data_IF_766556444060
#
_entry.id   IF_766556444060
#
_cell.length_a   1.000
_cell.length_b   1.000
_cell.length_c   1.000
_cell.angle_alpha   90.00
_cell.angle_beta   90.00
_cell.angle_gamma   90.00
#
_symmetry.space_group_name_H-M   'P 1'
#
loop_
_entity.id
_entity.type
_entity.pdbx_description
1 polymer ?
#
# COMPACT_ATOMS: atom_id res chain seq x y z
N UNK A 1 12.55 22.17 35.10
CA UNK A 1 12.37 22.06 34.22
C UNK A 1 13.34 22.12 32.97
N UNK A 2 13.50 20.32 32.84
CA UNK A 2 14.47 19.51 31.87
C UNK A 2 13.59 19.32 30.62
N UNK A 3 13.31 19.80 29.54
CA UNK A 3 12.90 20.23 28.41
C UNK A 3 13.00 18.70 28.04
N UNK A 4 12.13 17.45 27.64
CA UNK A 4 12.32 16.35 27.09
C UNK A 4 12.50 16.68 25.62
N UNK A 5 14.11 16.46 25.30
CA UNK A 5 14.33 15.89 23.93
C UNK A 5 13.84 15.57 23.55
N UNK A 6 13.05 15.29 22.64
CA UNK A 6 12.07 14.42 22.03
C UNK A 6 13.19 13.32 20.87
N UNK A 7 13.18 12.26 20.70
CA UNK A 7 14.05 12.16 19.96
C UNK A 7 13.99 12.69 18.07
N UNK A 8 14.80 13.22 18.00
CA UNK A 8 14.81 14.05 16.38
C UNK A 8 14.53 13.26 15.61
N UNK A 9 13.62 13.63 14.69
CA UNK A 9 13.48 12.79 13.31
C UNK A 9 14.75 13.99 12.53
N UNK A 10 15.43 12.97 11.56
CA UNK A 10 16.25 13.11 10.55
C UNK A 10 15.60 12.69 9.48
N UNK A 11 15.71 13.72 8.09
CA UNK A 11 15.45 13.08 6.75
C UNK A 11 16.69 13.58 5.66
N UNK A 12 17.23 12.66 5.16
CA UNK A 12 17.85 12.26 4.37
C UNK A 12 17.26 11.28 2.65
N UNK A 13 17.71 12.67 1.78
CA UNK A 13 17.34 12.62 0.37
C UNK A 13 18.24 12.90 -0.86
N UNK A 14 17.99 13.04 -1.87
CA UNK A 14 18.73 13.50 -2.97
C UNK A 14 17.89 14.75 -3.66
N UNK A 15 18.49 15.79 -3.45
CA UNK A 15 18.36 17.24 -3.95
C UNK A 15 17.87 17.23 -5.78
N UNK A 16 17.43 18.02 -6.49
CA UNK A 16 16.92 17.60 -7.67
C UNK A 16 18.38 17.43 -8.73
N UNK A 17 19.66 17.63 -8.10
CA UNK A 17 20.90 17.70 -9.16
C UNK A 17 21.54 16.21 -8.71
N UNK A 18 20.86 16.09 -7.75
CA UNK A 18 21.32 14.17 -7.18
C UNK A 18 22.36 14.23 -5.62
N UNK A 19 22.36 15.48 -5.38
CA UNK A 19 23.29 15.42 -3.95
C UNK A 19 22.40 15.21 -2.98
N UNK A 20 23.15 14.68 -2.26
CA UNK A 20 22.50 13.57 -0.71
C UNK A 20 22.17 15.41 0.35
N UNK A 21 21.25 15.53 0.12
CA UNK A 21 20.91 16.69 1.37
C UNK A 21 20.56 16.10 3.18
N UNK A 22 21.07 16.13 4.24
CA UNK A 22 20.37 15.88 5.42
C UNK A 22 19.98 16.71 6.20
N UNK A 23 18.88 17.38 6.48
CA UNK A 23 18.24 17.70 7.76
C UNK A 23 17.28 17.71 8.52
N UNK A 24 16.26 18.33 9.16
CA UNK A 24 15.55 18.06 10.55
C UNK A 24 14.32 17.77 9.65
N UNK A 25 13.50 16.42 9.81
CA UNK A 25 12.42 15.49 9.25
C UNK A 25 11.31 16.84 9.08
N UNK A 26 10.85 17.70 10.36
CA UNK A 26 9.85 18.65 10.30
C UNK A 26 9.88 19.83 9.43
N UNK A 27 11.34 20.34 8.86
CA UNK A 27 11.62 21.12 7.61
C UNK A 27 11.86 20.61 6.94
N UNK A 28 12.23 19.35 6.54
CA UNK A 28 12.11 18.59 4.64
C UNK A 28 10.56 18.38 4.90
N UNK A 29 9.43 17.94 5.44
CA UNK A 29 8.37 18.17 5.31
C UNK A 29 7.38 19.29 4.44
N UNK A 30 8.15 20.22 5.18
CA UNK A 30 7.63 21.33 4.83
C UNK A 30 7.86 22.30 3.54
N UNK A 31 9.08 21.70 3.02
CA UNK A 31 10.05 22.61 2.19
C UNK A 31 10.21 21.25 0.74
N UNK A 32 10.60 20.03 1.15
CA UNK A 32 10.64 19.17 -0.14
C UNK A 32 9.37 18.93 -0.76
N UNK A 33 9.01 18.76 -2.08
CA UNK A 33 8.92 17.89 -2.77
C UNK A 33 9.05 16.45 -3.03
N UNK A 34 8.93 15.54 -2.15
CA UNK A 34 9.18 14.45 -2.22
C UNK A 34 8.98 13.46 -3.43
N UNK A 35 7.60 14.13 -4.06
CA UNK A 35 6.89 13.16 -4.76
C UNK A 35 7.98 13.78 -6.34
N UNK A 36 8.74 14.48 -6.51
CA UNK A 36 9.93 14.80 -7.63
C UNK A 36 11.36 13.90 -7.03
N UNK A 37 11.28 13.14 -6.22
CA UNK A 37 12.86 13.15 -5.40
C UNK A 37 13.33 11.40 -6.32
N UNK A 38 14.24 10.96 -6.64
CA UNK A 38 14.68 10.02 -7.46
C UNK A 38 14.96 8.94 -5.66
N UNK A 39 14.81 7.54 -6.26
CA UNK A 39 15.05 6.70 -4.83
C UNK A 39 16.43 6.85 -4.28
N UNK A 40 16.45 7.57 -3.25
CA UNK A 40 17.30 7.89 -2.15
C UNK A 40 18.68 6.43 -1.93
N UNK A 41 17.66 5.57 -1.67
CA UNK A 41 18.66 4.30 -2.59
C UNK A 41 18.23 3.26 -3.28
N UNK A 42 19.36 2.53 -3.71
CA UNK A 42 19.48 1.61 -5.29
C UNK A 42 18.45 0.58 -4.42
N UNK A 43 17.48 0.16 -5.70
CA UNK A 43 16.87 -1.32 -5.12
C UNK A 43 17.63 -1.95 -5.50
N UNK A 44 17.33 -2.95 -4.28
CA UNK A 44 18.65 -4.27 -4.21
C UNK A 44 18.39 -5.21 -5.41
N UNK A 45 19.24 -5.66 -6.34
CA UNK A 45 19.14 -6.61 -7.01
C UNK A 45 19.73 -8.07 -6.73
N UNK A 46 18.51 -8.59 -6.54
CA UNK A 46 18.95 -9.75 -6.19
C UNK A 46 19.09 -11.38 -7.44
N UNK A 47 20.77 -11.56 -7.57
CA UNK A 47 21.11 -12.32 -8.76
C UNK A 47 20.35 -14.10 -8.75
N UNK A 48 19.66 -14.34 -9.30
CA UNK A 48 19.15 -16.16 -9.96
C UNK A 48 17.31 -15.29 -9.40
N UNK A 49 16.92 -14.01 -8.94
CA UNK A 49 15.53 -13.57 -9.29
C UNK A 49 14.85 -13.79 -10.68
N UNK A 50 13.41 -14.13 -10.61
CA UNK A 50 12.96 -14.09 -12.17
C UNK A 50 12.37 -12.31 -12.03
N UNK A 51 12.12 -11.44 -10.68
CA UNK A 51 11.75 -10.41 -10.74
C UNK A 51 13.43 -9.42 -10.56
N UNK A 52 13.26 -8.56 -10.80
CA UNK A 52 14.02 -6.97 -10.44
C UNK A 52 13.11 -5.87 -10.17
N UNK A 53 14.19 -4.44 -9.35
CA UNK A 53 13.62 -3.46 -9.48
C UNK A 53 12.92 -2.94 -11.41
N UNK A 54 12.03 -2.26 -11.30
CA UNK A 54 11.11 -1.53 -12.55
C UNK A 54 10.58 -0.43 -12.13
N UNK A 55 10.14 0.05 -13.70
CA UNK A 55 8.91 1.22 -13.75
C UNK A 55 7.67 0.82 -13.81
N UNK A 56 6.71 2.01 -13.13
CA UNK A 56 5.48 1.69 -13.18
C UNK A 56 4.93 3.18 -13.76
N UNK A 57 4.44 3.08 -14.68
CA UNK A 57 3.76 4.12 -15.26
C UNK A 57 2.44 4.67 -14.87
N UNK A 58 2.49 5.87 -14.56
CA UNK A 58 1.29 6.04 -13.34
C UNK A 58 0.18 6.89 -14.02
N UNK A 59 -0.79 6.50 -14.14
CA UNK A 59 -1.84 7.38 -14.81
C UNK A 59 -2.09 8.66 -14.01
N UNK A 60 -2.06 8.94 -12.61
CA UNK A 60 -2.48 9.94 -11.95
C UNK A 60 -0.88 11.30 -12.30
N UNK A 61 -0.06 10.65 -12.27
CA UNK A 61 1.34 11.72 -12.82
C UNK A 61 1.65 11.68 -14.41
N UNK A 62 1.19 11.00 -15.08
CA UNK A 62 1.98 10.59 -16.39
C UNK A 62 3.12 10.45 -16.27
N UNK A 63 3.70 9.81 -14.94
CA UNK A 63 5.22 9.67 -15.03
C UNK A 63 5.85 8.14 -14.60
N UNK A 64 7.02 7.89 -14.74
CA UNK A 64 7.41 6.23 -14.19
C UNK A 64 7.68 6.82 -12.74
N UNK A 65 7.22 5.64 -11.63
CA UNK A 65 7.59 5.73 -10.28
C UNK A 65 8.84 4.12 -10.88
N UNK A 66 9.29 4.59 -9.83
CA UNK A 66 10.40 3.27 -9.09
C UNK A 66 9.71 2.37 -8.07
N UNK A 67 9.97 0.71 -8.43
CA UNK A 67 9.32 -0.29 -7.66
C UNK A 67 10.22 -0.94 -7.50
N UNK A 68 10.79 -1.52 -6.48
CA UNK A 68 11.94 -2.62 -6.39
C UNK A 68 11.73 -3.94 -6.02
N UNK A 69 10.07 -4.13 -5.82
CA UNK A 69 9.57 -5.66 -5.86
C UNK A 69 7.91 -5.55 -6.15
N UNK A 70 7.85 -6.64 -6.69
CA UNK A 70 6.24 -6.72 -6.87
C UNK A 70 4.82 -6.40 -5.89
N UNK A 71 5.72 -6.48 -4.98
CA UNK A 71 4.39 -6.14 -3.64
C UNK A 71 4.19 -4.38 -3.30
N UNK A 72 5.66 -3.86 -4.06
CA UNK A 72 5.48 -2.10 -4.40
C UNK A 72 4.83 -1.74 -5.43
N UNK A 73 4.62 -2.60 -6.35
CA UNK A 73 3.63 -2.58 -8.10
C UNK A 73 2.32 -2.68 -7.30
N UNK A 74 2.52 -3.86 -6.61
CA UNK A 74 1.03 -4.09 -6.47
C UNK A 74 -0.07 -2.69 -5.53
N UNK A 75 0.98 -2.33 -4.79
CA UNK A 75 0.48 -1.30 -3.84
C UNK A 75 0.25 -0.04 -4.63
N UNK A 76 1.51 -0.03 -5.72
CA UNK A 76 1.54 1.73 -6.85
C UNK A 76 -0.16 1.15 -7.53
N UNK A 77 -0.33 0.17 -7.90
CA UNK A 77 -2.00 -0.01 -8.39
C UNK A 77 -3.06 0.35 -7.73
N UNK A 78 -3.24 0.25 -6.53
CA UNK A 78 -3.91 0.93 -5.63
C UNK A 78 -4.59 2.30 -5.82
N UNK A 79 -2.88 2.59 -5.16
CA UNK A 79 -2.40 3.93 -4.94
C UNK A 79 -2.72 5.12 -6.28
N UNK A 80 -2.25 4.75 -7.56
CA UNK A 80 -2.58 5.27 -8.91
C UNK A 80 -3.94 5.07 -9.20
N UNK A 81 -4.48 4.58 -8.56
CA UNK A 81 -6.53 4.46 -8.91
C UNK A 81 -6.92 5.17 -8.00
N UNK A 82 -6.33 5.54 -7.41
CA UNK A 82 -7.38 6.55 -6.04
C UNK A 82 -7.05 7.86 -6.24
N UNK A 83 -8.63 8.24 -6.46
CA UNK A 83 -9.17 9.81 -6.64
C UNK A 83 -8.20 10.97 -5.57
N UNK A 84 -7.86 10.74 -4.85
CA UNK A 84 -7.44 11.44 -4.17
C UNK A 84 -5.82 11.61 -3.92
N UNK A 85 -5.35 10.13 -4.80
CA UNK A 85 -4.12 10.71 -4.27
C UNK A 85 -3.59 11.57 -6.19
N UNK A 86 -2.51 12.73 -5.93
CA UNK A 86 -2.02 13.43 -6.99
C UNK A 86 -0.67 13.24 -7.35
N UNK A 87 0.69 12.77 -6.79
CA UNK A 87 1.52 12.16 -6.70
C UNK A 87 2.07 11.10 -6.07
N UNK A 88 2.85 10.43 -6.82
CA UNK A 88 3.77 8.80 -6.47
C UNK A 88 5.08 9.14 -6.63
N UNK A 89 5.91 8.24 -5.48
CA UNK A 89 7.65 8.29 -5.29
C UNK A 89 8.07 6.68 -4.78
N UNK A 90 8.91 6.84 -5.54
CA UNK A 90 9.49 5.05 -4.64
C UNK A 90 11.06 5.04 -3.75
N UNK A 91 10.65 5.62 -2.85
CA UNK A 91 11.42 5.42 -1.98
C UNK A 91 12.44 6.71 -1.53
N UNK A 92 11.70 7.91 -2.03
CA UNK A 92 12.28 9.46 -2.08
C UNK A 92 13.26 9.64 -0.95
N UNK A 93 13.00 9.17 0.44
CA UNK A 93 13.12 9.90 1.92
C UNK A 93 13.76 8.39 2.39
N UNK A 94 14.87 8.91 3.53
CA UNK A 94 15.74 7.98 4.54
C UNK A 94 15.08 8.72 6.05
N UNK A 95 14.96 8.18 6.58
CA UNK A 95 14.44 8.78 8.04
C UNK A 95 15.40 8.47 8.55
N UNK A 96 16.34 8.93 9.75
CA UNK A 96 16.92 8.68 10.89
C UNK A 96 16.52 9.22 12.40
N UNK A 97 16.75 8.09 13.12
CA UNK A 97 16.34 8.70 14.57
C UNK A 97 17.29 7.94 15.76
N UNK A 98 17.51 9.05 16.63
CA UNK A 98 18.24 7.83 17.87
C UNK A 98 16.87 7.05 18.69
N UNK A 99 17.38 5.83 19.15
CA UNK A 99 16.91 4.93 19.84
C UNK A 99 16.51 5.47 21.39
N UNK A 100 16.27 4.63 22.20
CA UNK A 100 16.48 4.64 23.41
C UNK A 100 17.72 5.06 24.23
N UNK A 101 17.87 3.91 23.48
CA UNK A 101 20.00 3.85 23.69
C UNK A 101 20.88 3.99 23.10
N UNK A 102 20.01 5.56 22.97
CA UNK A 102 21.51 6.40 22.26
C UNK A 102 21.74 6.09 20.75
N UNK A 103 21.70 4.96 20.32
CA UNK A 103 22.02 4.65 18.52
C UNK A 103 21.40 4.82 17.49
N UNK A 104 22.24 5.62 16.59
CA UNK A 104 21.35 5.94 15.12
C UNK A 104 21.06 4.77 14.60
N UNK A 105 19.36 4.88 14.17
CA UNK A 105 18.61 3.91 13.44
C UNK A 105 18.00 4.77 12.37
N UNK A 106 17.93 3.73 11.04
CA UNK A 106 17.82 4.18 9.89
C UNK A 106 16.55 3.89 8.95
N UNK A 107 15.79 4.19 8.23
CA UNK A 107 14.59 3.31 7.40
C UNK A 107 14.55 4.06 6.25
N UNK A 108 14.03 3.57 5.44
CA UNK A 108 13.78 4.11 3.90
C UNK A 108 12.14 3.23 3.63
N UNK A 109 11.29 4.42 4.11
CA UNK A 109 9.74 3.89 3.13
C UNK A 109 10.22 3.58 2.13
N UNK A 110 9.52 2.54 1.47
CA UNK A 110 9.32 2.11 0.23
C UNK A 110 8.36 2.94 -0.64
N UNK A 111 7.56 3.34 -0.33
CA UNK A 111 6.49 4.35 -1.32
C UNK A 111 6.16 5.83 -0.62
N UNK A 112 5.98 6.80 -1.44
CA UNK A 112 5.36 7.70 -1.49
C UNK A 112 4.00 7.72 -1.65
N UNK A 113 3.28 8.84 -1.62
CA UNK A 113 1.81 9.13 -1.79
C UNK A 113 1.49 10.50 -1.34
N UNK A 114 1.03 11.45 -2.12
CA UNK A 114 0.74 13.09 -2.13
C UNK A 114 -0.82 12.67 -2.17
N UNK A 115 -1.52 13.38 -1.30
CA UNK A 115 -3.07 13.54 -1.21
C UNK A 115 -3.47 14.57 -1.92
N UNK A 116 -4.48 15.18 -2.45
CA UNK A 116 -5.43 16.47 -2.85
C UNK A 116 -5.41 17.57 -1.89
N UNK A 117 -5.63 16.68 -0.45
CA UNK A 117 -5.44 17.77 0.65
C UNK A 117 -4.27 18.11 1.16
N UNK A 118 -3.15 17.76 0.64
CA UNK A 118 -1.48 18.11 0.62
C UNK A 118 -1.34 17.35 1.75
N UNK A 119 -2.30 16.44 2.75
CA UNK A 119 -1.08 15.05 3.45
C UNK A 119 -0.62 14.31 2.32
N UNK A 120 0.37 13.51 2.96
CA UNK A 120 1.41 12.26 2.40
C UNK A 120 1.01 11.10 3.39
N UNK A 121 1.18 10.00 2.19
CA UNK A 121 1.19 8.37 2.67
C UNK A 121 3.09 8.42 2.54
N UNK A 122 3.52 7.99 3.71
CA UNK A 122 5.12 7.47 3.44
C UNK A 122 4.14 5.60 4.12
N UNK A 123 4.74 4.75 2.93
CA UNK A 123 4.61 2.96 2.78
C UNK A 123 5.43 2.13 2.92
N UNK A 124 5.24 0.69 3.30
CA UNK A 124 6.50 -0.25 3.45
C UNK A 124 4.94 -1.22 2.63
N UNK A 125 5.36 -1.90 1.75
CA UNK A 125 5.23 -2.66 1.26
C UNK A 125 5.69 -4.52 0.93
N UNK A 126 5.15 -5.04 2.19
CA UNK A 126 5.42 -6.07 3.04
C UNK A 126 4.45 -7.10 1.92
N UNK A 127 5.50 -7.93 1.25
CA UNK A 127 5.28 -9.23 0.73
C UNK A 127 4.22 -10.31 1.53
N UNK A 128 4.22 -11.03 2.43
CA UNK A 128 3.72 -10.89 3.64
C UNK A 128 3.71 -10.78 4.66
N UNK A 129 2.77 -10.52 5.85
CA UNK A 129 2.80 -10.09 7.09
C UNK A 129 4.50 -10.13 7.87
N UNK A 130 4.78 -11.00 7.88
CA UNK A 130 5.71 -10.86 9.12
C UNK A 130 7.26 -10.47 8.11
N UNK A 131 7.56 -9.75 6.92
CA UNK A 131 8.22 -9.46 6.16
C UNK A 131 8.97 -7.81 6.99
N UNK A 132 10.41 -8.80 6.47
CA UNK A 132 10.98 -7.86 7.39
C UNK A 132 11.89 -7.58 8.77
N UNK A 133 10.61 -8.56 9.51
CA UNK A 133 11.05 -9.05 10.78
C UNK A 133 11.37 -7.86 11.86
N UNK A 134 11.81 -8.11 13.22
CA UNK A 134 11.76 -7.03 14.36
C UNK A 134 12.21 -5.89 13.56
N UNK A 135 13.32 -5.47 12.44
CA UNK A 135 13.80 -4.18 12.10
C UNK A 135 12.81 -3.86 11.60
N UNK A 136 11.71 -4.25 10.60
CA UNK A 136 11.12 -3.71 10.16
C UNK A 136 9.53 -2.78 10.83
N UNK A 137 9.26 -3.89 11.94
CA UNK A 137 8.53 -3.65 13.07
C UNK A 137 8.92 -2.61 13.97
N UNK A 138 10.36 -2.19 14.54
CA UNK A 138 10.50 -1.61 15.83
C UNK A 138 10.50 0.14 14.40
N UNK A 139 11.22 -0.17 13.22
CA UNK A 139 11.17 0.91 12.03
C UNK A 139 9.51 1.62 12.14
N UNK A 140 8.97 0.54 11.98
CA UNK A 140 7.19 0.92 11.61
C UNK A 140 6.84 1.81 12.39
N UNK A 141 6.98 1.21 13.93
CA UNK A 141 6.52 2.41 14.92
C UNK A 141 7.11 3.63 14.80
N UNK A 142 8.87 4.20 14.92
CA UNK A 142 9.42 5.37 15.02
C UNK A 142 8.70 5.78 13.60
N UNK A 143 8.55 5.51 12.38
CA UNK A 143 8.44 6.44 11.33
C UNK A 143 6.56 6.67 11.11
N UNK A 144 5.82 6.28 12.05
CA UNK A 144 4.62 6.34 12.24
C UNK A 144 4.36 7.72 13.58
N UNK A 145 5.38 7.91 14.15
CA UNK A 145 5.62 8.92 15.21
C UNK A 145 6.16 10.08 14.30
N UNK A 146 7.06 9.86 13.37
CA UNK A 146 7.44 10.64 12.54
C UNK A 146 6.61 11.21 11.72
N UNK A 147 5.94 10.44 11.18
CA UNK A 147 4.89 11.21 10.16
C UNK A 147 3.67 12.11 11.22
N UNK A 148 3.09 11.52 12.39
CA UNK A 148 2.33 11.96 13.14
C UNK A 148 2.47 13.53 13.33
N UNK A 149 4.19 13.39 14.24
CA UNK A 149 4.47 15.15 14.04
C UNK A 149 4.54 15.91 13.12
N UNK A 150 4.16 15.75 11.64
CA UNK A 150 4.13 16.73 10.28
C UNK A 150 2.50 16.52 10.01
N UNK A 151 1.66 15.92 10.61
CA UNK A 151 0.41 15.78 10.16
C UNK A 151 0.55 14.57 9.10
N UNK A 152 1.03 13.85 8.67
CA UNK A 152 1.52 12.67 7.87
C UNK A 152 1.30 11.22 8.13
N UNK A 153 0.91 10.39 7.08
CA UNK A 153 0.89 9.25 7.37
C UNK A 153 1.70 7.91 7.21
N UNK A 154 1.81 7.04 8.08
CA UNK A 154 2.75 5.64 7.44
C UNK A 154 1.80 4.70 7.69
N UNK A 155 1.97 3.38 6.95
CA UNK A 155 1.09 2.69 6.71
C UNK A 155 2.02 1.37 6.60
N UNK A 156 2.53 0.21 6.78
CA UNK A 156 2.73 -0.75 5.93
C UNK A 156 1.27 -1.55 5.43
N UNK A 157 1.25 -1.57 4.10
CA UNK A 157 0.44 -2.44 2.96
C UNK A 157 0.04 -3.61 2.99
N UNK A 158 -0.67 -4.54 3.46
CA UNK A 158 -0.49 -5.65 3.24
C UNK A 158 -0.72 -6.11 1.80
N UNK A 159 -0.18 -7.38 1.16
CA UNK A 159 -0.80 -8.42 0.17
C UNK A 159 -2.22 -8.04 0.12
N UNK A 160 -2.25 -7.70 -1.38
CA UNK A 160 -4.04 -7.57 -1.65
C UNK A 160 -4.60 -9.04 -2.14
N UNK A 161 -5.89 -9.82 -1.52
CA UNK A 161 -6.38 -10.72 -1.72
C UNK A 161 -6.32 -10.73 -3.33
N UNK A 162 -6.17 -12.04 -3.63
CA UNK A 162 -5.71 -12.60 -5.04
C UNK A 162 -6.83 -11.79 -6.04
N UNK A 163 -8.16 -12.30 -5.97
CA UNK A 163 -9.12 -11.94 -6.99
C UNK A 163 -8.89 -10.14 -7.03
N UNK A 164 -8.92 -9.27 -5.99
CA UNK A 164 -8.81 -7.55 -5.90
C UNK A 164 -7.46 -7.63 -6.94
N UNK A 165 -5.96 -8.46 -6.51
CA UNK A 165 -5.26 -8.16 -7.05
C UNK A 165 -5.01 -8.42 -8.82
N UNK A 166 -5.57 -9.45 -8.84
CA UNK A 166 -6.31 -9.86 -10.42
C UNK A 166 -7.25 -8.98 -10.95
N UNK A 167 -8.08 -8.57 -10.30
CA UNK A 167 -8.92 -7.58 -11.39
C UNK A 167 -8.24 -6.11 -11.38
N UNK A 168 -7.64 -5.51 -10.38
CA UNK A 168 -7.17 -4.74 -10.63
C UNK A 168 -5.64 -4.54 -11.52
N UNK A 169 -5.05 -5.45 -11.64
CA UNK A 169 -4.29 -6.03 -12.70
C UNK A 169 -4.92 -5.97 -14.04
N UNK A 170 -5.94 -6.22 -14.00
CA UNK A 170 -6.45 -6.43 -15.21
C UNK A 170 -7.01 -4.83 -15.48
N UNK A 171 -7.63 -4.06 -14.88
CA UNK A 171 -7.81 -2.60 -14.91
C UNK A 171 -6.81 -1.77 -15.20
N UNK A 172 -5.76 -1.94 -14.64
CA UNK A 172 -4.32 -1.57 -15.07
C UNK A 172 -3.94 -1.46 -16.52
N UNK A 173 -4.07 -2.45 -17.08
CA UNK A 173 -4.10 -2.46 -18.94
C UNK A 173 -4.72 -1.44 -19.35
N UNK A 174 -6.02 -1.01 -19.13
CA UNK A 174 -6.64 0.41 -19.59
C UNK A 174 -6.35 1.65 -18.69
N UNK A 175 -5.63 2.28 -17.87
CA UNK A 175 -4.95 3.42 -17.34
C UNK A 175 -4.76 4.97 -18.04
N UNK A 176 -4.33 4.17 -18.98
CA UNK A 176 -3.91 4.97 -20.14
C UNK A 176 -4.75 6.10 -20.41
N UNK A 177 -4.73 7.52 -20.77
CA UNK A 177 -5.97 8.44 -21.06
C UNK A 177 -6.28 7.63 -22.74
N UNK A 178 -4.82 7.29 -23.51
CA UNK A 178 -5.75 6.78 -25.11
C UNK A 178 -7.19 5.48 -25.04
N UNK A 179 -7.20 4.78 -23.67
CA UNK A 179 -8.44 3.83 -23.60
C UNK A 179 -9.75 4.68 -23.49
N UNK A 180 -10.05 5.84 -23.18
CA UNK A 180 -10.89 6.86 -23.12
C UNK A 180 -11.76 6.82 -24.46
N UNK A 181 -10.87 6.58 -25.70
CA UNK A 181 -11.39 6.57 -27.31
C UNK A 181 -12.04 7.82 -27.68
N UNK A 182 -13.03 8.05 -28.87
CA UNK A 182 -13.07 9.12 -29.38
C UNK A 182 -14.03 9.99 -28.45
N UNK A 183 -13.71 11.14 -28.71
CA UNK A 183 -14.72 12.37 -28.13
C UNK A 183 -16.28 11.62 -27.69
N UNK A 184 -16.66 12.16 -26.61
CA UNK A 184 -18.20 11.92 -26.83
C UNK A 184 -17.93 10.40 -26.40
N UNK A 185 -17.73 9.02 -26.41
CA UNK A 185 -17.47 8.10 -26.10
C UNK A 185 -17.47 7.69 -24.50
N UNK A 186 -16.68 7.97 -23.48
CA UNK A 186 -16.68 8.81 -22.50
C UNK A 186 -18.39 8.68 -21.62
N UNK A 187 -18.36 9.71 -22.53
CA UNK A 187 -19.73 10.24 -21.87
C UNK A 187 -20.78 9.04 -22.54
N UNK A 188 -21.23 8.62 -23.51
CA UNK A 188 -21.80 7.72 -23.86
C UNK A 188 -21.64 6.14 -22.97
N UNK A 189 -21.11 6.09 -22.60
CA UNK A 189 -20.31 4.69 -21.40
C UNK A 189 -21.08 5.11 -20.39
N UNK A 190 -20.42 6.44 -19.34
CA UNK A 190 -21.27 6.53 -18.47
C UNK A 190 -22.69 6.91 -18.33
N UNK A 191 -23.70 7.26 -19.35
CA UNK A 191 -24.71 7.36 -19.69
C UNK A 191 -25.72 5.88 -19.64
N UNK A 192 -24.67 4.83 -20.02
CA UNK A 192 -25.06 3.35 -20.70
C UNK A 192 -25.31 2.89 -19.16
N UNK A 193 -24.53 3.36 -18.36
CA UNK A 193 -24.10 2.59 -16.82
C UNK A 193 -25.19 3.84 -16.11
N UNK A 194 -25.71 4.48 -16.24
CA UNK A 194 -26.66 5.58 -15.22
C UNK A 194 -27.93 3.75 -14.49
N UNK A 195 -27.73 3.08 -14.68
CA UNK A 195 -28.18 2.28 -14.06
C UNK A 195 -27.38 1.08 -13.86
N UNK A 196 -27.76 0.26 -13.03
CA UNK A 196 -26.97 -1.09 -12.58
C UNK A 196 -27.16 -2.07 -13.85
N UNK A 197 -26.08 -2.41 -14.44
CA UNK A 197 -26.51 -3.40 -15.46
C UNK A 197 -24.89 -3.72 -15.49
N UNK A 198 -25.39 -5.51 -16.36
CA UNK A 198 -24.48 -6.51 -16.67
C UNK A 198 -22.98 -5.43 -17.74
N UNK A 199 -21.83 -5.27 -17.79
CA UNK A 199 -20.85 -5.38 -18.04
C UNK A 199 -20.99 -5.01 -19.99
N UNK A 200 -21.02 -6.40 -20.18
CA UNK A 200 -21.17 -6.74 -21.64
C UNK A 200 -22.42 -5.78 -22.22
N UNK A 201 -23.76 -6.25 -21.64
CA UNK A 201 -24.88 -5.54 -21.93
C UNK A 201 -24.42 -4.17 -22.13
N UNK A 202 -23.87 -2.96 -20.95
CA UNK A 202 -23.70 -1.18 -21.47
C UNK A 202 -22.91 -1.44 -22.37
N UNK A 203 -21.56 -2.31 -22.66
CA UNK A 203 -21.02 -2.00 -23.84
C UNK A 203 -21.44 -2.44 -25.46
N UNK A 204 -22.53 -3.05 -24.93
CA UNK A 204 -22.88 -3.28 -26.50
C UNK A 204 -24.47 -2.13 -26.75
N UNK A 205 -24.39 -1.72 -25.62
CA UNK A 205 -25.62 -0.61 -25.91
C UNK A 205 -25.41 0.57 -26.37
N UNK A 206 -24.00 0.59 -25.56
CA UNK A 206 -23.02 2.06 -26.18
C UNK A 206 -22.57 1.96 -27.77
N UNK A 207 -22.40 0.88 -28.32
CA UNK A 207 -21.69 0.70 -29.20
C UNK A 207 -20.89 -0.89 -29.83
N UNK A 208 -20.15 -0.90 -30.51
CA UNK A 208 -19.23 -2.20 -30.91
C UNK A 208 -18.59 -2.37 -29.78
N UNK A 209 -18.39 -3.85 -28.84
CA UNK A 209 -17.86 -4.21 -27.71
C UNK A 209 -16.10 -3.86 -27.85
N UNK A 210 -15.60 -3.79 -29.13
CA UNK A 210 -14.38 -4.19 -29.35
C UNK A 210 -14.03 -2.60 -29.27
N UNK A 211 -14.57 -1.71 -29.36
CA UNK A 211 -14.36 -0.26 -29.30
C UNK A 211 -14.84 0.34 -28.15
N UNK A 212 -15.79 -0.35 -27.14
CA UNK A 212 -16.03 0.04 -25.69
C UNK A 212 -15.70 -0.10 -24.96
N UNK A 213 -15.09 -1.63 -24.91
CA UNK A 213 -14.77 -2.16 -23.59
C UNK A 213 -13.36 -1.34 -22.93
N UNK A 214 -12.38 -1.08 -23.78
CA UNK A 214 -11.43 -0.17 -23.41
C UNK A 214 -11.74 1.21 -22.40
N UNK A 215 -12.77 1.35 -22.76
CA UNK A 215 -13.29 2.99 -22.29
C UNK A 215 -13.78 2.88 -21.28
N UNK A 216 -14.99 1.40 -20.82
CA UNK A 216 -15.68 0.99 -19.70
C UNK A 216 -14.76 0.63 -18.47
N UNK A 217 -13.73 -0.11 -18.96
CA UNK A 217 -12.19 -0.59 -18.32
C UNK A 217 -11.66 0.63 -17.75
N UNK A 218 -11.49 1.71 -18.96
CA UNK A 218 -10.75 3.08 -18.38
C UNK A 218 -11.62 3.67 -17.52
N UNK A 219 -12.74 3.68 -17.25
CA UNK A 219 -13.94 4.34 -16.24
C UNK A 219 -14.08 3.98 -15.45
N UNK A 220 -13.60 2.46 -14.95
CA UNK A 220 -13.76 1.59 -13.92
C UNK A 220 -12.29 1.74 -13.15
N UNK A 221 -11.44 1.76 -14.04
CA UNK A 221 -9.74 2.61 -13.18
C UNK A 221 -9.83 3.76 -12.73
N UNK A 222 -10.84 4.58 -13.16
CA UNK A 222 -10.95 6.00 -12.82
C UNK A 222 -11.66 6.42 -11.88
N UNK A 223 -12.58 5.16 -11.36
CA UNK A 223 -13.82 5.11 -10.84
C UNK A 223 -14.50 6.04 -11.19
N UNK A 224 -14.98 6.25 -12.43
CA UNK A 224 -15.97 7.31 -13.25
C UNK A 224 -17.22 5.90 -13.13
N UNK A 225 -17.11 4.73 -12.94
CA UNK A 225 -18.13 3.91 -12.96
C UNK A 225 -17.14 2.33 -11.97
N UNK A 226 -18.40 1.83 -10.76
CA UNK A 226 -17.80 0.91 -9.77
C UNK A 226 -18.60 -0.08 -10.28
N UNK A 227 -18.18 -1.49 -9.61
CA UNK A 227 -18.54 -3.35 -9.65
C UNK A 227 -17.49 -3.75 -8.53
N UNK A 228 -18.19 -5.07 -8.18
CA UNK A 228 -17.43 -5.56 -6.77
C UNK A 228 -16.16 -6.08 -7.69
N UNK A 229 -15.04 -5.90 -7.33
CA UNK A 229 -14.00 -6.25 -7.06
C UNK A 229 -12.90 -7.08 -6.04
N UNK A 230 -13.73 -7.88 -5.52
CA UNK A 230 -13.26 -8.96 -4.36
C UNK A 230 -14.27 -9.61 -5.22
N UNK A 231 -15.06 -9.87 -5.95
CA UNK A 231 -15.34 -11.11 -7.10
C UNK A 231 -14.67 -11.15 -8.55
N UNK A 232 -14.63 -12.14 -9.15
CA UNK A 232 -13.81 -12.18 -10.63
C UNK A 232 -14.81 -11.39 -11.40
N UNK A 233 -13.76 -9.93 -11.77
CA UNK A 233 -14.29 -9.48 -12.79
C UNK A 233 -14.56 -10.83 -14.61
N UNK A 234 -15.73 -10.41 -14.72
CA UNK A 234 -16.61 -11.05 -15.71
C UNK A 234 -17.35 -10.13 -16.41
N UNK A 235 -18.02 -10.73 -17.77
CA UNK A 235 -18.80 -9.86 -18.68
C UNK A 235 -20.01 -9.35 -18.27
N UNK A 236 -20.80 -10.71 -16.66
CA UNK A 236 -21.77 -10.16 -15.99
C UNK A 236 -22.09 -9.61 -15.10
N UNK A 237 -20.70 -8.77 -15.00
CA UNK A 237 -20.03 -8.20 -13.52
C UNK A 237 -21.27 -6.83 -13.29
N UNK A 238 -21.69 -6.38 -12.25
CA UNK A 238 -22.79 -5.33 -12.24
C UNK A 238 -21.69 -4.23 -12.12
N UNK A 239 -22.31 -3.37 -13.26
CA UNK A 239 -21.37 -2.00 -13.13
C UNK A 239 -22.62 -1.29 -12.88
N UNK A 240 -21.95 -0.02 -12.19
CA UNK A 240 -22.77 1.44 -12.61
C UNK A 240 -22.07 2.63 -12.03
N UNK A 241 -22.47 3.68 -12.91
CA UNK A 241 -21.97 5.05 -12.43
C UNK A 241 -22.10 5.67 -11.19
N UNK A 242 -21.26 6.22 -10.29
CA UNK A 242 -21.80 6.72 -8.78
C UNK A 242 -22.59 7.75 -8.82
N UNK A 243 -23.02 8.53 -9.94
CA UNK A 243 -23.72 9.11 -9.89
C UNK A 243 -25.25 9.15 -9.75
N UNK A 244 -25.46 8.03 -10.08
CA UNK A 244 -27.02 7.48 -9.84
C UNK A 244 -27.19 6.32 -8.90
N UNK A 245 -26.67 6.72 -7.56
CA UNK A 245 -27.27 6.31 -6.27
C UNK A 245 -28.07 7.33 -5.57
N UNK A 246 -28.93 7.37 -5.22
CA UNK A 246 -29.70 8.22 -4.22
C UNK A 246 -28.77 8.26 -3.10
N UNK A 247 -28.34 8.93 -2.39
CA UNK A 247 -27.73 9.26 -1.25
C UNK A 247 -28.47 7.85 -0.01
N UNK A 248 -27.69 6.79 -0.09
CA UNK A 248 -27.99 5.89 1.53
C UNK A 248 -28.23 6.81 2.42
N UNK A 249 -29.75 6.85 2.92
CA UNK A 249 -29.59 7.77 4.61
C UNK A 249 -29.55 7.51 5.34
N UNK A 250 -28.96 7.89 5.46
CA UNK A 250 -27.79 8.35 6.67
C UNK A 250 -28.81 8.33 8.09
N UNK A 251 -28.81 7.02 8.35
CA UNK A 251 -29.53 5.90 9.45
C UNK A 251 -28.86 6.81 10.41
N UNK A 252 -29.35 7.75 11.06
CA UNK A 252 -29.34 8.31 12.14
C UNK A 252 -29.69 6.94 13.57
N UNK A 253 -29.33 6.28 14.18
CA UNK A 253 -29.51 6.02 15.22
C UNK A 253 -28.38 6.65 16.58
N UNK A 254 -29.08 7.88 16.82
CA UNK A 254 -28.56 8.28 18.19
C UNK A 254 -30.03 7.52 18.90
N UNK A 255 -28.99 6.31 19.91
CA UNK A 255 -29.67 5.54 21.25
C UNK A 255 -29.31 6.06 22.17
N UNK A 256 -29.72 7.11 22.95
CA UNK A 256 -30.03 7.63 23.82
C UNK A 256 -29.97 6.42 25.08
N UNK A 257 -29.38 5.68 25.78
CA UNK A 257 -29.88 5.21 27.09
C UNK A 257 -29.52 5.27 28.21
N UNK A 258 -30.62 5.87 29.13
CA UNK A 258 -30.51 6.00 30.15
C UNK A 258 -29.91 5.41 31.35
N UNK A 259 -29.20 6.20 32.57
CA UNK A 259 -28.97 5.35 33.69
C UNK A 259 -30.06 5.25 34.23
N UNK A 260 -30.30 3.68 34.58
CA UNK A 260 -30.81 3.56 36.01
C UNK A 260 -30.14 2.34 37.29
N UNK A 261 -30.11 3.01 38.00
CA UNK A 261 -29.76 2.17 39.10
C UNK A 261 -30.19 1.27 39.96
N UNK A 262 -29.63 -0.33 40.37
CA UNK A 262 -30.12 -0.97 40.70
C UNK A 262 -28.90 -1.65 41.94
N UNK A 263 -29.04 -1.61 42.65
CA UNK A 263 -28.21 -2.07 43.70
C UNK A 263 -28.77 -3.46 43.72
N UNK A 264 -27.73 -4.88 44.32
CA UNK A 264 -27.92 -6.31 44.63
C UNK A 264 -26.83 -6.94 44.75
N UNK A 265 -26.66 -7.23 46.11
CA UNK A 265 -25.20 -8.16 46.28
C UNK A 265 -25.77 -9.89 46.19
N UNK A 266 -24.14 -10.19 46.83
CA UNK A 266 -24.06 -11.86 46.62
C UNK A 266 -24.29 -12.46 45.51
N UNK A 267 -22.73 -13.18 45.49
CA UNK A 267 -21.63 -13.98 46.16
C UNK A 267 -21.70 -15.34 46.12
N UNK A 268 -21.02 -16.35 45.28
CA UNK A 268 -20.47 -17.51 45.60
C UNK A 268 -19.45 -17.89 44.70
N UNK A 269 -18.19 -18.31 45.55
CA UNK A 269 -17.14 -19.03 44.88
C UNK A 269 -17.53 -20.34 44.31
N UNK A 270 -17.04 -20.61 42.90
CA UNK A 270 -16.35 -22.19 43.20
C UNK A 270 -15.61 -22.37 42.01
N UNK A 271 -13.84 -23.24 42.27
CA UNK A 271 -13.43 -23.50 42.32
C UNK A 271 -13.07 -24.96 41.69
N UNK A 272 -12.33 -25.05 40.18
CA UNK A 272 -11.88 -26.31 39.71
C UNK A 272 -10.64 -26.24 39.16
N UNK A 273 -9.85 -26.67 39.32
CA UNK A 273 -8.97 -27.23 38.73
C UNK A 273 -8.31 -27.48 37.13
N UNK A 274 -6.99 -27.42 37.03
CA UNK A 274 -5.81 -27.84 36.94
C UNK A 274 -5.50 -29.40 36.08
N UNK A 275 -5.01 -29.12 34.26
CA UNK A 275 -4.35 -29.82 34.01
C UNK A 275 -2.83 -29.31 33.63
N UNK A 276 -2.11 -29.38 33.98
CA UNK A 276 -0.02 -29.39 33.59
C UNK A 276 -0.38 -30.99 32.74
N UNK A 277 0.49 -30.94 31.46
CA UNK A 277 1.79 -31.74 31.25
C UNK A 277 2.86 -31.35 30.33
N UNK A 278 3.62 -31.65 30.72
CA UNK A 278 5.19 -31.09 30.62
C UNK A 278 5.42 -32.70 29.54
N UNK A 279 6.07 -32.52 28.47
CA UNK A 279 7.06 -33.38 28.19
C UNK A 279 8.34 -32.69 27.00
N UNK A 280 9.50 -33.15 27.74
CA UNK A 280 10.79 -32.53 28.04
C UNK A 280 11.67 -33.92 26.65
N UNK A 281 12.35 -33.43 26.25
CA UNK A 281 14.11 -34.43 25.66
C UNK A 281 13.59 -34.72 24.58
N UNK A 282 14.38 -34.28 23.30
CA UNK A 282 15.12 -34.48 22.90
C UNK A 282 16.21 -35.81 22.52
N UNK A 283 16.52 -36.06 20.82
CA UNK A 283 18.00 -36.54 20.98
C UNK A 283 18.77 -35.95 19.61
N UNK A 284 20.01 -35.87 19.77
CA UNK A 284 20.89 -35.33 18.74
C UNK A 284 21.36 -36.55 18.10
N UNK A 285 21.32 -36.20 16.53
CA UNK A 285 22.35 -37.09 16.29
C UNK A 285 22.98 -36.70 15.23
N UNK A 286 24.53 -37.14 14.90
CA UNK A 286 25.39 -36.26 14.05
C UNK A 286 26.29 -37.24 12.82
N UNK A 287 26.38 -36.92 11.80
CA UNK A 287 27.21 -37.91 10.20
C UNK A 287 27.97 -37.36 9.96
N UNK A 288 28.73 -36.69 9.69
CA UNK A 288 29.81 -36.28 8.83
C UNK A 288 30.40 -37.85 8.26
N UNK A 289 30.96 -37.57 7.27
CA UNK A 289 32.40 -37.77 7.18
C UNK A 289 32.52 -37.48 5.56
N UNK A 290 34.02 -37.46 5.42
CA UNK A 290 34.82 -36.76 4.76
C UNK A 290 34.82 -37.66 3.01
N UNK A 291 35.36 -37.11 1.95
CA UNK A 291 36.52 -38.16 1.25
C UNK A 291 36.85 -36.92 0.64
N UNK A 292 38.26 -36.50 -0.18
CA UNK A 292 38.64 -36.53 -1.72
C UNK A 292 39.51 -35.40 -2.23
N UNK A 293 40.57 -34.56 -1.47
CA UNK A 293 40.92 -33.63 -1.93
C UNK A 293 41.63 -34.33 -3.29
N UNK A 294 42.12 -33.91 -4.21
CA UNK A 294 43.04 -34.15 -5.45
C UNK A 294 43.59 -32.94 -6.46
N UNK A 295 44.66 -32.12 -5.90
CA UNK A 295 45.53 -31.69 -6.70
C UNK A 295 46.27 -31.86 -8.08
N UNK A 296 46.40 -31.69 -8.74
CA UNK A 296 47.02 -32.08 -9.85
C UNK A 296 47.41 -30.33 -11.14
N UNK A 297 48.68 -29.98 -10.41
CA UNK A 297 49.11 -28.57 -11.51
C UNK A 297 50.13 -30.08 -11.98
N UNK A 298 50.05 -29.26 -13.48
CA UNK A 298 51.58 -28.66 -13.99
C UNK A 298 51.94 -28.96 -15.54
N UNK A 299 51.46 -27.98 -16.01
CA UNK A 299 52.84 -27.61 -17.44
C UNK A 299 52.06 -26.68 -18.30
#
# INVERSE_FOLDING_TARGET
>A
MTAARGAGFEAVFLDPIGQVVQQRWADAALAVAFEDLPPVSAFPVIPGRRWGPGLWWSATTGRHVSAGSNAMRTQLMVLDRDPDVTALAGQPVRLLWRNPRGQVRSWVPQLFARYTDGTALLADCPSHPDAGGERALGAAQAVTEACGHIGWTYRRLPPLDDILAANLKWLAGYRHPRNAGRPGLTAAVLEAFARPRPLIEGAQATGDPIEVLPAVFNALWHRQLTTDLDTPLHERAMVVSPGSLPPADAGVTAGCLQEEAGEGEDGHDEETQDISETAENADTDAGGDEAGARRGEAV
#
